data_IF_647501223431
#
_entry.id   IF_647501223431
#
_cell.length_a   1.000
_cell.length_b   1.000
_cell.length_c   1.000
_cell.angle_alpha   90.00
_cell.angle_beta   90.00
_cell.angle_gamma   90.00
#
_symmetry.space_group_name_H-M   'P 1'
#
loop_
_entity.id
_entity.type
_entity.pdbx_description
1 polymer ?
#
# COMPACT_ATOMS: atom_id res chain seq x y z
N UNK A 1 -12.99 -1.03 3.58
CA UNK A 1 -11.51 -1.32 3.05
C UNK A 1 -10.51 -0.49 3.33
N UNK A 2 -9.63 -0.76 3.43
CA UNK A 2 -7.99 0.30 3.72
C UNK A 2 -8.17 1.08 2.13
N UNK A 3 -7.25 2.12 2.18
CA UNK A 3 -6.90 2.84 1.00
C UNK A 3 -5.69 2.23 0.79
N UNK A 4 -4.62 1.28 1.36
CA UNK A 4 -3.40 1.08 1.53
C UNK A 4 -2.67 -0.42 1.33
N UNK A 5 -2.54 -0.71 0.14
CA UNK A 5 -1.78 -1.94 0.31
C UNK A 5 -0.66 -1.83 -0.56
N UNK A 6 0.58 -2.54 0.01
CA UNK A 6 1.75 -2.34 -0.67
C UNK A 6 2.67 -4.04 -0.81
N UNK A 7 2.70 -4.08 -2.36
CA UNK A 7 3.20 -5.37 -3.28
C UNK A 7 4.29 -4.84 -3.17
N UNK A 8 5.83 -5.34 -3.37
CA UNK A 8 6.52 -5.28 -4.08
C UNK A 8 6.69 -6.32 -5.17
N UNK A 9 7.11 -5.36 -6.39
CA UNK A 9 7.61 -6.73 -7.43
C UNK A 9 8.89 -5.82 -8.37
N UNK A 10 9.76 -6.69 -9.14
CA UNK A 10 10.21 -6.38 -9.71
C UNK A 10 11.10 -7.54 -11.14
N UNK A 11 10.55 -7.12 -12.46
CA UNK A 11 10.95 -7.55 -13.41
C UNK A 11 12.62 -6.92 -13.73
N UNK A 12 13.38 -7.34 -14.44
CA UNK A 12 14.16 -7.14 -15.43
C UNK A 12 14.52 -7.96 -17.02
N UNK A 13 14.60 -7.23 -17.85
CA UNK A 13 14.73 -7.85 -19.55
C UNK A 13 15.51 -6.75 -19.88
N UNK A 14 15.95 -6.95 -21.04
CA UNK A 14 17.06 -6.63 -22.14
C UNK A 14 16.97 -6.45 -23.59
N UNK A 15 15.09 -6.35 -23.86
CA UNK A 15 14.64 -6.08 -25.18
C UNK A 15 13.45 -5.13 -24.91
N UNK A 16 13.15 -4.47 -25.94
CA UNK A 16 11.80 -3.20 -25.68
C UNK A 16 10.61 -3.41 -25.67
N UNK A 17 9.92 -3.30 -24.40
CA UNK A 17 8.78 -3.04 -24.36
C UNK A 17 8.81 -4.49 -23.37
N UNK A 18 9.44 -5.02 -23.05
CA UNK A 18 9.77 -6.33 -22.29
C UNK A 18 9.09 -6.47 -21.01
N UNK A 19 9.07 -5.25 -20.39
CA UNK A 19 8.10 -5.53 -18.96
C UNK A 19 7.11 -4.87 -19.29
N UNK A 20 6.57 -4.51 -20.50
CA UNK A 20 4.63 -4.28 -20.86
C UNK A 20 3.84 -4.78 -20.44
N UNK A 21 2.66 -4.55 -20.94
CA UNK A 21 1.30 -5.76 -20.19
C UNK A 21 1.03 -5.52 -19.20
N UNK A 22 -0.25 -6.20 -18.20
CA UNK A 22 -1.10 -5.34 -17.14
C UNK A 22 0.15 -5.79 -15.88
N UNK A 23 -0.41 -4.97 -14.26
CA UNK A 23 0.42 -5.16 -13.82
C UNK A 23 -0.03 -6.29 -13.13
N UNK A 24 0.79 -7.30 -12.36
CA UNK A 24 0.20 -8.30 -11.74
C UNK A 24 0.06 -8.07 -10.24
N UNK A 25 -1.35 -7.66 -10.12
CA UNK A 25 -1.53 -7.15 -8.74
C UNK A 25 -2.20 -8.93 -7.82
N UNK A 26 -1.77 -9.13 -6.86
CA UNK A 26 -2.39 -10.21 -6.15
C UNK A 26 -3.82 -10.39 -5.74
N UNK A 27 -4.20 -11.11 -5.64
CA UNK A 27 -5.91 -11.05 -5.22
C UNK A 27 -5.85 -10.83 -3.83
N UNK A 28 -6.42 -9.97 -3.60
CA UNK A 28 -6.75 -10.07 -1.58
C UNK A 28 -8.08 -10.20 -1.41
N UNK A 29 -8.11 -11.21 -0.26
CA UNK A 29 -9.29 -11.42 0.73
C UNK A 29 -9.80 -10.35 1.03
N UNK A 30 -11.16 -10.48 0.41
CA UNK A 30 -12.13 -9.43 0.91
C UNK A 30 -12.99 -9.64 2.00
N UNK A 31 -12.91 -10.88 2.50
CA UNK A 31 -13.85 -11.45 3.40
C UNK A 31 -13.37 -10.57 4.95
N UNK A 32 -14.83 -9.86 5.52
CA UNK A 32 -14.45 -9.22 6.95
C UNK A 32 -13.56 -10.21 8.09
N UNK A 33 -13.06 -9.74 8.58
CA UNK A 33 -12.17 -10.50 9.90
C UNK A 33 -13.34 -9.88 11.25
N UNK A 34 -13.85 -9.22 11.20
CA UNK A 34 -14.17 -8.08 12.19
C UNK A 34 -13.15 -7.17 13.40
N UNK A 35 -12.01 -7.25 12.87
CA UNK A 35 -10.88 -6.67 13.40
C UNK A 35 -10.86 -4.93 12.45
N UNK A 36 -10.27 -4.30 13.62
CA UNK A 36 -10.82 -2.51 13.17
C UNK A 36 -9.36 -2.01 13.28
N UNK A 37 -8.40 -1.01 12.43
CA UNK A 37 -7.32 -0.36 12.28
C UNK A 37 -8.05 1.15 11.79
N UNK A 38 -7.66 1.78 12.37
CA UNK A 38 -7.35 3.46 11.87
C UNK A 38 -6.72 3.13 10.53
N UNK A 39 -7.22 3.84 9.98
CA UNK A 39 -7.11 4.14 8.19
C UNK A 39 -6.85 5.79 7.53
N UNK A 40 -5.57 5.98 7.57
CA UNK A 40 -5.05 7.13 6.79
C UNK A 40 -3.74 7.10 5.93
N UNK A 41 -3.73 7.58 5.06
CA UNK A 41 -2.57 7.67 3.55
C UNK A 41 -2.49 9.21 3.44
N UNK A 42 -1.48 9.87 3.91
CA UNK A 42 -0.77 11.18 3.57
C UNK A 42 1.00 11.06 3.21
N UNK A 43 0.65 12.29 2.05
CA UNK A 43 2.47 12.38 1.45
C UNK A 43 2.44 13.84 2.06
N UNK A 44 1.78 14.39 2.52
CA UNK A 44 2.10 15.93 3.32
C UNK A 44 3.55 15.56 5.15
N UNK A 45 3.94 16.82 5.15
CA UNK A 45 5.15 16.98 6.17
C UNK A 45 3.80 16.86 7.24
N UNK A 46 3.06 17.52 7.45
CA UNK A 46 1.89 17.92 8.21
C UNK A 46 0.94 17.18 8.55
N UNK A 47 0.90 16.08 9.78
CA UNK A 47 0.01 15.11 10.22
C UNK A 47 -1.11 15.37 9.77
N UNK A 48 -2.18 14.78 8.86
CA UNK A 48 -3.37 14.81 8.58
C UNK A 48 -3.77 14.02 9.45
N UNK A 49 -3.89 12.34 9.67
CA UNK A 49 -4.25 11.72 10.04
C UNK A 49 -4.82 11.81 11.72
N UNK A 50 -4.63 13.10 12.30
CA UNK A 50 -5.32 13.46 13.50
C UNK A 50 -7.15 13.41 13.07
N UNK A 51 -7.79 12.38 13.30
CA UNK A 51 -9.02 12.16 13.16
C UNK A 51 -9.52 11.17 12.35
N UNK A 52 -8.57 10.31 11.82
CA UNK A 52 -9.13 9.47 10.70
C UNK A 52 -9.52 8.23 11.01
N UNK A 53 -10.39 7.51 10.34
CA UNK A 53 -11.75 6.92 10.83
C UNK A 53 -11.03 5.06 10.53
N UNK A 54 -12.58 4.61 11.01
CA UNK A 54 -11.84 3.10 11.41
C UNK A 54 -12.19 2.47 10.21
N UNK A 55 -11.50 1.34 10.08
CA UNK A 55 -11.45 0.27 8.34
C UNK A 55 -11.63 -0.92 9.55
N UNK A 56 -12.79 -1.65 8.41
CA UNK A 56 -12.78 -3.29 8.60
C UNK A 56 -11.95 -4.21 7.97
N UNK A 57 -10.90 -4.71 8.34
CA UNK A 57 -9.94 -5.23 8.27
C UNK A 57 -10.31 -7.17 7.38
N UNK A 58 -9.94 -7.57 6.68
CA UNK A 58 -10.08 -8.68 5.97
C UNK A 58 -9.05 -9.66 6.01
N UNK A 59 -9.43 -11.01 5.99
CA UNK A 59 -8.73 -12.14 5.41
C UNK A 59 -7.39 -12.39 6.55
N UNK A 60 -6.37 -12.16 6.91
CA UNK A 60 -5.62 -12.50 7.94
C UNK A 60 -4.85 -11.42 8.69
N UNK A 61 -5.29 -10.02 7.89
CA UNK A 61 -4.76 -9.13 8.48
C UNK A 61 -5.64 -8.64 10.06
N UNK A 62 -4.64 -8.91 11.17
CA UNK A 62 -5.27 -8.71 12.30
C UNK A 62 -4.52 -7.78 13.17
N UNK A 63 -3.64 -7.14 12.70
CA UNK A 63 -2.65 -5.85 13.54
C UNK A 63 -2.70 -4.52 12.88
N UNK A 64 -2.98 -4.06 13.41
CA UNK A 64 -2.71 -2.30 13.16
C UNK A 64 -1.42 -2.13 12.95
N UNK A 65 -1.21 -1.33 11.85
CA UNK A 65 0.34 -0.44 12.01
C UNK A 65 0.36 0.67 10.95
N UNK A 66 1.43 1.65 11.47
CA UNK A 66 1.73 2.82 11.28
C UNK A 66 2.88 2.81 10.66
N UNK A 67 2.91 3.58 9.44
CA UNK A 67 4.43 3.92 8.67
C UNK A 67 4.49 5.27 8.59
N UNK A 68 5.70 6.08 8.79
CA UNK A 68 6.07 7.49 8.38
C UNK A 68 7.29 7.51 8.00
N UNK A 69 7.87 8.08 6.96
CA UNK A 69 9.07 8.16 6.31
C UNK A 69 8.95 9.04 5.15
N UNK A 70 9.82 9.14 4.53
CA UNK A 70 10.29 9.44 2.96
C UNK A 70 9.97 8.24 1.87
N UNK A 71 9.00 8.00 1.08
CA UNK A 71 9.32 7.02 -0.24
C UNK A 71 9.85 8.16 -1.28
N UNK A 72 10.46 6.51 -2.02
CA UNK A 72 10.94 7.02 -3.29
C UNK A 72 11.01 5.55 -4.02
N UNK A 73 10.85 5.93 -5.52
CA UNK A 73 10.34 4.98 -6.20
C UNK A 73 12.13 4.45 -6.58
N UNK A 74 12.36 3.00 -6.85
CA UNK A 74 13.39 2.56 -7.51
C UNK A 74 13.40 3.33 -8.51
N UNK A 75 14.91 3.73 -8.93
CA UNK A 75 15.27 4.51 -10.23
C UNK A 75 15.03 6.01 -9.83
N UNK A 76 14.27 6.54 -8.85
CA UNK A 76 13.97 7.82 -8.72
C UNK A 76 14.96 8.56 -7.63
N UNK A 77 15.53 9.69 -7.63
CA UNK A 77 16.23 10.42 -6.63
C UNK A 77 15.24 10.46 -5.61
N UNK A 78 15.98 10.39 -4.51
CA UNK A 78 14.99 10.64 -3.59
C UNK A 78 14.71 12.24 -3.58
N UNK A 79 13.34 12.55 -3.16
CA UNK A 79 12.81 14.29 -3.02
C UNK A 79 12.60 14.58 -1.38
#
# INVERSE_FOLDING_TARGET
NSVFDLGISRTCCDSDFCNGGDAQVPAVEETTNGYKCVDCFTTETVDPCIGAGEVQCTGELNTCTSFSGTAARPGSDPK
#
